data_IF_194527302054
#
_entry.id   IF_194527302054
#
_cell.length_a   1.000
_cell.length_b   1.000
_cell.length_c   1.000
_cell.angle_alpha   90.00
_cell.angle_beta   90.00
_cell.angle_gamma   90.00
#
_symmetry.space_group_name_H-M   'P 1'
#
loop_
_entity.id
_entity.type
_entity.pdbx_description
1 polymer ?
#
# COMPACT_ATOMS: atom_id res chain seq x y z
N UNK A 1 -33.96 10.05 9.27
CA UNK A 1 -32.88 9.73 10.14
C UNK A 1 -32.46 9.18 10.40
N UNK A 2 -31.43 8.78 9.45
CA UNK A 2 -30.53 7.48 9.77
C UNK A 2 -29.22 7.71 10.05
N UNK A 3 -28.72 7.30 11.07
CA UNK A 3 -27.63 7.54 11.45
C UNK A 3 -26.76 6.52 11.27
N UNK A 4 -25.98 6.73 10.23
CA UNK A 4 -25.02 6.10 9.61
C UNK A 4 -24.27 5.84 10.73
N UNK A 5 -24.38 4.16 10.91
CA UNK A 5 -23.40 3.86 12.01
C UNK A 5 -22.26 3.41 11.00
N UNK A 6 -21.15 4.93 11.15
CA UNK A 6 -19.89 4.39 10.46
C UNK A 6 -19.22 3.33 11.31
N UNK A 7 -18.84 2.53 10.83
CA UNK A 7 -17.69 1.42 11.15
C UNK A 7 -16.26 2.20 11.65
N UNK A 8 -15.96 1.92 12.96
CA UNK A 8 -14.82 2.28 13.59
C UNK A 8 -13.28 2.53 12.50
N UNK A 9 -13.24 3.68 11.90
CA UNK A 9 -12.05 3.34 10.98
C UNK A 9 -10.80 2.28 11.39
N UNK A 10 -10.82 1.60 10.77
CA UNK A 10 -9.63 0.72 10.64
C UNK A 10 -8.22 0.79 10.93
N UNK A 11 -7.57 1.36 12.34
CA UNK A 11 -6.59 1.94 12.45
C UNK A 11 -5.44 0.95 12.31
N UNK A 12 -4.01 1.98 11.50
CA UNK A 12 -3.26 0.54 11.43
C UNK A 12 -2.29 1.03 12.49
N UNK A 13 -1.90 -0.08 13.18
CA UNK A 13 -0.94 0.34 14.57
C UNK A 13 0.20 -0.13 14.15
N UNK A 14 1.39 0.96 14.07
CA UNK A 14 2.47 0.91 14.06
C UNK A 14 3.81 0.46 15.40
N UNK A 15 4.22 -0.30 15.35
CA UNK A 15 5.42 -0.11 16.12
C UNK A 15 6.94 -0.15 15.29
N UNK A 16 7.39 0.94 15.64
CA UNK A 16 8.54 1.71 14.76
C UNK A 16 9.89 1.53 15.52
N UNK A 17 10.73 0.60 15.49
CA UNK A 17 12.08 0.48 15.78
C UNK A 17 13.10 1.06 15.00
N UNK A 18 14.01 2.09 15.94
CA UNK A 18 15.15 3.18 15.23
C UNK A 18 16.07 2.62 16.13
N UNK A 19 17.15 2.35 15.20
CA UNK A 19 18.36 1.29 15.98
C UNK A 19 19.05 2.51 15.67
N UNK A 20 20.47 3.05 17.10
CA UNK A 20 21.44 3.13 16.81
C UNK A 20 21.62 4.47 17.78
N UNK A 21 21.94 5.64 18.48
CA UNK A 21 21.90 6.81 18.67
C UNK A 21 21.45 7.52 18.04
N UNK A 22 20.06 7.85 17.85
CA UNK A 22 19.34 9.19 17.51
C UNK A 22 20.52 10.26 18.63
N UNK A 23 20.68 11.35 17.91
CA UNK A 23 21.60 12.36 18.32
C UNK A 23 20.56 12.95 18.67
N UNK A 24 20.65 13.49 20.15
CA UNK A 24 19.69 14.33 20.97
C UNK A 24 19.75 16.09 20.78
N UNK A 25 19.27 16.02 18.99
CA UNK A 25 18.52 16.78 18.63
C UNK A 25 17.20 16.97 18.34
N UNK A 26 16.70 15.84 18.39
CA UNK A 26 15.29 15.99 17.94
C UNK A 26 14.48 15.76 19.50
N UNK A 27 14.82 15.39 20.67
CA UNK A 27 14.59 15.77 21.93
C UNK A 27 13.99 17.18 22.33
N UNK A 28 14.36 17.85 21.63
CA UNK A 28 13.91 19.63 22.59
C UNK A 28 12.46 20.03 21.77
N UNK A 29 11.22 20.15 22.47
CA UNK A 29 10.04 21.02 22.15
C UNK A 29 10.22 21.86 21.37
N UNK A 30 9.47 22.14 20.75
CA UNK A 30 9.46 23.54 19.38
C UNK A 30 9.43 24.87 20.03
N UNK A 31 10.33 25.49 20.77
CA UNK A 31 10.61 26.89 21.58
C UNK A 31 11.84 26.80 22.06
N UNK A 32 12.85 26.49 22.35
CA UNK A 32 14.24 26.48 23.24
C UNK A 32 15.07 26.43 22.55
N UNK A 33 15.95 26.09 21.26
CA UNK A 33 16.95 26.02 20.17
C UNK A 33 16.76 27.30 18.76
N UNK A 34 17.66 27.77 19.00
CA UNK A 34 18.00 29.38 18.01
C UNK A 34 17.79 28.39 16.81
N UNK A 35 17.40 28.70 15.58
CA UNK A 35 16.99 27.70 14.74
C UNK A 35 18.91 27.66 13.75
N UNK A 36 19.84 28.74 14.06
CA UNK A 36 20.96 28.96 13.74
C UNK A 36 21.74 28.08 13.76
N UNK A 37 21.59 26.53 14.92
CA UNK A 37 22.92 25.87 15.49
C UNK A 37 22.22 24.28 15.32
N UNK A 38 20.64 24.40 14.98
CA UNK A 38 20.43 22.65 14.28
C UNK A 38 21.50 22.77 13.17
N UNK A 39 22.69 21.32 13.08
CA UNK A 39 23.25 21.12 11.70
C UNK A 39 21.40 20.54 10.77
N UNK A 40 21.38 21.12 9.80
CA UNK A 40 20.32 20.49 9.07
C UNK A 40 20.35 19.64 8.33
N UNK A 41 19.86 18.36 9.01
CA UNK A 41 19.71 17.41 8.39
C UNK A 41 19.62 17.40 6.36
N UNK A 42 20.48 17.06 5.98
CA UNK A 42 21.12 17.15 4.21
C UNK A 42 19.56 16.84 3.81
N UNK A 43 18.93 15.68 4.22
CA UNK A 43 17.33 15.72 3.85
C UNK A 43 16.39 15.22 5.41
N UNK A 44 14.72 15.69 4.90
CA UNK A 44 14.24 15.37 6.06
C UNK A 44 13.72 13.94 6.17
N UNK A 45 13.86 13.36 7.37
CA UNK A 45 13.58 11.64 7.83
C UNK A 45 11.96 11.78 7.88
N UNK A 46 11.19 11.45 7.85
CA UNK A 46 9.74 11.84 7.86
C UNK A 46 9.97 11.40 9.26
N UNK A 47 8.73 12.60 10.06
CA UNK A 47 8.85 12.38 11.46
C UNK A 47 7.65 11.18 11.34
N UNK A 48 7.73 10.11 12.09
CA UNK A 48 6.70 9.26 12.65
C UNK A 48 5.84 9.00 13.44
N UNK A 49 5.21 10.20 12.88
CA UNK A 49 3.82 10.74 13.94
C UNK A 49 2.51 10.26 13.55
N UNK A 50 1.92 9.60 14.70
CA UNK A 50 0.25 9.25 14.82
C UNK A 50 -0.58 10.09 13.35
N UNK A 51 -0.87 9.92 12.43
CA UNK A 51 -1.71 10.88 11.69
C UNK A 51 -3.31 9.78 10.65
N UNK A 52 -4.14 10.35 10.37
CA UNK A 52 -5.37 9.80 9.84
C UNK A 52 -5.53 8.49 10.48
N UNK A 53 -5.15 7.08 9.81
CA UNK A 53 -5.61 6.18 10.09
C UNK A 53 -4.32 5.35 10.82
N UNK A 54 -3.36 5.97 10.77
CA UNK A 54 -1.77 5.70 11.40
C UNK A 54 -1.62 5.59 12.56
N UNK A 55 -1.21 5.03 13.73
CA UNK A 55 -1.23 5.39 15.39
C UNK A 55 0.24 4.35 15.78
N UNK A 56 1.63 5.61 15.79
CA UNK A 56 2.84 5.49 15.98
C UNK A 56 3.29 4.94 17.23
N UNK A 57 3.83 3.77 17.67
CA UNK A 57 4.29 3.37 18.64
C UNK A 57 5.71 3.33 18.71
N UNK A 58 6.73 4.41 18.88
CA UNK A 58 8.21 4.71 18.55
C UNK A 58 8.99 4.01 19.70
N UNK A 59 10.52 3.36 19.07
CA UNK A 59 10.92 2.40 19.82
C UNK A 59 12.21 2.71 19.67
N UNK A 60 12.87 3.94 20.68
CA UNK A 60 14.19 4.17 20.67
C UNK A 60 15.49 3.36 21.11
N UNK A 61 16.47 2.82 20.20
CA UNK A 61 17.37 1.77 20.08
C UNK A 61 17.37 0.91 21.50
N UNK A 62 16.13 0.53 21.61
CA UNK A 62 15.54 -0.49 22.59
C UNK A 62 16.30 -1.85 23.13
N UNK A 63 16.49 -2.23 24.12
CA UNK A 63 16.80 -3.90 24.24
C UNK A 63 16.08 -4.55 24.26
N UNK A 64 15.98 -5.95 23.53
CA UNK A 64 15.57 -7.46 23.33
C UNK A 64 13.85 -7.24 24.23
N UNK A 65 14.11 -7.09 25.70
CA UNK A 65 13.35 -7.26 26.48
C UNK A 65 12.40 -6.18 25.92
N UNK A 66 12.46 -5.11 26.04
CA UNK A 66 11.82 -3.89 25.97
C UNK A 66 11.55 -4.24 24.76
N UNK A 67 11.71 -4.46 23.57
CA UNK A 67 11.24 -4.61 22.17
C UNK A 67 9.86 -5.87 22.46
N UNK A 68 10.58 -6.56 23.30
CA UNK A 68 9.37 -8.00 23.26
C UNK A 68 7.96 -7.39 24.31
N UNK A 69 8.29 -6.87 25.16
CA UNK A 69 7.27 -5.82 26.32
C UNK A 69 6.49 -5.18 25.23
N UNK A 70 6.84 -4.18 24.26
CA UNK A 70 6.49 -3.07 23.59
C UNK A 70 5.58 -4.14 22.61
N UNK A 71 6.09 -5.12 21.72
CA UNK A 71 5.22 -6.24 20.88
C UNK A 71 4.56 -6.96 21.58
N UNK A 72 4.11 -7.20 22.81
CA UNK A 72 3.31 -7.83 23.16
C UNK A 72 2.12 -6.84 23.95
N UNK A 73 2.50 -5.76 24.02
CA UNK A 73 1.59 -4.74 24.51
C UNK A 73 0.67 -3.70 23.54
N UNK A 74 1.55 -3.37 22.57
CA UNK A 74 1.15 -2.49 20.96
C UNK A 74 0.37 -3.88 20.39
N UNK A 75 0.83 -4.86 20.07
CA UNK A 75 0.20 -5.88 19.12
C UNK A 75 0.24 -5.65 17.24
N UNK A 76 1.36 -4.85 16.99
CA UNK A 76 1.14 -4.12 16.25
C UNK A 76 0.64 -4.71 14.67
N UNK A 77 -0.06 -4.32 13.71
CA UNK A 77 0.01 -4.32 12.34
C UNK A 77 0.88 -4.59 11.21
N UNK A 78 1.89 -3.46 11.72
CA UNK A 78 2.64 -3.03 10.88
C UNK A 78 4.40 -2.98 11.63
N UNK A 79 4.73 -3.66 11.57
CA UNK A 79 6.65 -3.32 12.12
C UNK A 79 7.24 -2.64 11.23
N UNK A 80 7.66 -1.58 11.94
CA UNK A 80 9.40 -0.79 10.93
C UNK A 80 10.16 -0.93 11.86
N UNK A 81 11.32 -1.55 11.03
CA UNK A 81 12.25 -1.50 11.72
C UNK A 81 13.84 -1.14 10.47
N UNK A 82 13.66 -0.13 11.40
CA UNK A 82 14.96 0.92 10.89
C UNK A 82 16.69 0.33 11.41
N UNK A 83 17.39 0.68 10.07
CA UNK A 83 19.11 -0.04 10.61
C UNK A 83 19.48 0.89 11.46
N UNK A 84 21.03 0.88 11.92
CA UNK A 84 22.02 1.65 12.80
C UNK A 84 21.69 3.00 11.51
N UNK A 85 21.67 4.39 12.22
CA UNK A 85 22.05 5.18 11.49
C UNK A 85 23.79 6.16 11.79
N UNK A 86 23.86 5.58 10.90
CA UNK A 86 25.27 5.98 10.47
C UNK A 86 25.83 7.52 10.44
N UNK A 87 27.13 7.90 11.26
CA UNK A 87 27.66 9.34 11.62
C UNK A 87 27.70 10.06 10.11
N UNK A 88 27.59 9.50 8.76
CA UNK A 88 27.52 10.70 7.69
C UNK A 88 25.85 10.97 7.34
N UNK A 89 24.99 10.30 8.34
CA UNK A 89 23.71 9.77 8.03
C UNK A 89 22.97 9.90 6.30
N UNK A 90 24.18 9.63 5.92
CA UNK A 90 23.92 9.34 4.05
C UNK A 90 23.48 7.49 4.28
N UNK A 91 23.73 6.68 4.94
CA UNK A 91 23.35 5.39 4.64
C UNK A 91 22.94 5.01 6.02
N UNK A 92 21.93 3.64 5.93
CA UNK A 92 21.68 3.14 7.07
C UNK A 92 22.09 1.77 7.12
N UNK A 93 22.94 1.61 8.65
CA UNK A 93 24.03 0.22 8.80
C UNK A 93 22.75 -1.07 9.19
N UNK A 94 23.46 -2.10 9.74
CA UNK A 94 22.60 -3.06 10.17
C UNK A 94 21.53 -3.26 11.54
N UNK A 95 20.96 -4.17 11.69
CA UNK A 95 20.33 -4.07 13.01
C UNK A 95 20.55 -4.15 14.42
N UNK A 96 20.82 -3.14 15.01
CA UNK A 96 21.64 -3.45 16.71
C UNK A 96 20.97 -2.24 17.43
N UNK A 97 20.92 -3.46 18.80
CA UNK A 97 19.85 -2.99 20.01
C UNK A 97 20.45 -3.12 21.01
N UNK A 98 20.48 -1.68 21.44
CA UNK A 98 21.70 -1.54 22.49
C UNK A 98 22.97 -1.84 22.00
N UNK A 99 23.48 -2.58 22.83
CA UNK A 99 25.10 -3.25 22.44
C UNK A 99 24.90 -4.75 21.70
N UNK A 100 23.57 -5.30 21.65
CA UNK A 100 23.06 -6.48 21.10
C UNK A 100 23.13 -6.39 19.61
N UNK A 101 24.36 -7.36 18.46
CA UNK A 101 23.75 -7.37 17.44
C UNK A 101 22.56 -8.12 17.33
N UNK A 102 21.69 -8.07 16.87
CA UNK A 102 20.42 -9.00 16.23
C UNK A 102 20.06 -9.30 14.51
N UNK A 103 21.58 -8.87 13.72
CA UNK A 103 21.09 -9.26 12.13
C UNK A 103 21.42 -10.89 11.93
N UNK A 104 21.44 -11.36 12.98
CA UNK A 104 21.35 -13.36 12.86
C UNK A 104 19.78 -13.54 12.07
N UNK A 105 19.76 -13.97 11.01
CA UNK A 105 18.28 -14.19 11.04
C UNK A 105 17.31 -15.19 11.64
N UNK A 106 17.90 -16.19 12.42
CA UNK A 106 17.11 -17.06 12.83
C UNK A 106 16.96 -16.29 14.81
N UNK A 107 18.21 -15.51 15.18
CA UNK A 107 17.37 -15.48 16.51
C UNK A 107 17.15 -14.02 16.27
N UNK A 108 17.03 -13.15 15.13
CA UNK A 108 16.18 -12.35 14.61
C UNK A 108 14.55 -12.83 14.67
N UNK A 109 14.32 -13.82 13.77
CA UNK A 109 13.38 -14.17 13.99
C UNK A 109 12.48 -14.72 14.38
N UNK A 110 12.98 -15.44 15.48
CA UNK A 110 12.75 -15.65 16.89
C UNK A 110 12.26 -14.77 17.80
N UNK A 111 12.91 -13.31 17.87
CA UNK A 111 12.16 -12.60 18.64
C UNK A 111 10.93 -12.08 18.43
N UNK A 112 10.87 -11.90 17.32
CA UNK A 112 9.13 -11.19 17.02
C UNK A 112 8.25 -12.71 16.83
N UNK A 113 7.35 -12.72 17.87
CA UNK A 113 6.33 -13.85 18.47
C UNK A 113 5.19 -13.50 18.41
N UNK A 114 4.28 -14.73 18.35
CA UNK A 114 2.80 -14.60 17.81
C UNK A 114 1.58 -13.53 19.23
N UNK A 115 0.75 -12.75 18.82
CA UNK A 115 0.71 -12.48 17.55
C UNK A 115 1.28 -12.00 16.22
N UNK A 116 1.31 -12.30 15.06
CA UNK A 116 2.52 -12.20 13.93
C UNK A 116 1.50 -10.47 13.68
N UNK A 117 2.76 -9.60 13.59
CA UNK A 117 1.91 -8.43 12.37
C UNK A 117 1.84 -8.77 11.01
N UNK A 118 0.91 -7.84 10.30
CA UNK A 118 0.96 -8.37 8.82
C UNK A 118 1.77 -8.25 7.57
N UNK A 119 2.61 -7.14 8.20
CA UNK A 119 3.42 -6.69 7.44
C UNK A 119 4.50 -5.86 8.20
N UNK A 120 6.12 -6.53 8.02
CA UNK A 120 7.16 -6.01 8.35
C UNK A 120 8.29 -5.01 7.62
N UNK A 121 8.62 -4.19 7.47
CA UNK A 121 9.19 -3.43 6.56
C UNK A 121 10.68 -3.32 7.34
N UNK A 122 11.66 -3.71 6.83
CA UNK A 122 13.11 -4.06 6.98
C UNK A 122 14.32 -2.76 5.78
N UNK A 123 13.71 -1.97 7.08
CA UNK A 123 14.79 -0.38 6.17
C UNK A 123 15.93 -0.83 6.84
N UNK A 124 16.99 -1.78 6.12
CA UNK A 124 18.46 -2.26 6.80
C UNK A 124 18.95 -2.97 5.29
N UNK A 125 20.42 -2.61 4.97
CA UNK A 125 20.96 -3.30 4.01
C UNK A 125 21.14 -4.58 4.02
N UNK A 126 20.99 -5.12 2.84
CA UNK A 126 21.20 -6.97 2.25
C UNK A 126 19.87 -7.48 3.46
N UNK A 127 18.93 -7.14 3.46
CA UNK A 127 17.79 -7.74 4.47
C UNK A 127 17.43 -8.94 3.73
N UNK A 128 17.68 -9.61 2.48
CA UNK A 128 16.95 -10.65 2.29
C UNK A 128 17.00 -12.03 3.17
N UNK A 129 18.25 -12.24 3.65
CA UNK A 129 17.55 -13.25 4.61
C UNK A 129 17.00 -13.23 5.74
N UNK A 130 16.83 -12.31 6.29
CA UNK A 130 16.06 -11.49 7.43
C UNK A 130 14.33 -11.51 7.08
N UNK A 131 14.43 -11.41 6.26
CA UNK A 131 12.93 -11.14 5.18
C UNK A 131 12.49 -12.59 4.85
N UNK A 132 13.52 -13.60 4.46
CA UNK A 132 13.01 -14.65 4.48
C UNK A 132 12.68 -15.76 5.61
N UNK A 133 13.69 -15.36 6.40
CA UNK A 133 13.46 -16.05 7.69
C UNK A 133 12.11 -15.39 8.54
N UNK A 134 11.62 -14.40 8.16
CA UNK A 134 10.38 -13.59 8.22
C UNK A 134 9.43 -14.03 8.11
N UNK A 135 8.85 -14.43 6.57
CA UNK A 135 7.98 -15.02 6.11
C UNK A 135 8.15 -16.43 6.18
N UNK A 136 8.76 -17.34 6.19
CA UNK A 136 9.21 -18.52 6.83
C UNK A 136 8.32 -19.15 8.10
N UNK A 137 8.65 -18.04 8.94
CA UNK A 137 7.88 -17.81 10.26
C UNK A 137 6.18 -17.97 10.32
N UNK A 138 5.39 -17.08 8.90
CA UNK A 138 4.46 -16.94 8.73
C UNK A 138 3.77 -15.48 8.59
N UNK A 139 4.94 -14.64 8.48
CA UNK A 139 4.57 -13.13 8.03
C UNK A 139 3.82 -12.51 7.41
N UNK A 140 2.65 -12.63 6.20
CA UNK A 140 2.44 -12.21 5.78
C UNK A 140 3.19 -11.92 4.40
N UNK A 141 3.39 -10.16 4.90
CA UNK A 141 3.82 -9.68 4.05
C UNK A 141 5.23 -9.24 4.54
N UNK A 142 6.88 -9.10 4.13
CA UNK A 142 7.90 -8.16 4.88
C UNK A 142 8.21 -7.52 2.80
N UNK A 143 8.70 -6.09 3.78
CA UNK A 143 9.02 -5.17 2.76
C UNK A 143 10.73 -5.22 3.17
N UNK A 144 11.76 -5.75 2.04
CA UNK A 144 13.05 -5.16 2.78
C UNK A 144 14.10 -4.74 0.95
N UNK A 145 15.03 -4.21 1.69
CA UNK A 145 16.20 -3.53 0.29
C UNK A 145 16.89 -5.15 0.70
N UNK A 146 17.53 -5.18 -0.91
CA UNK A 146 18.30 -6.48 -1.17
C UNK A 146 19.48 -5.54 -1.27
N UNK A 147 19.68 -4.57 -1.39
CA UNK A 147 21.10 -4.19 -1.76
C UNK A 147 21.50 -3.38 -0.60
N UNK A 148 22.58 -2.37 -1.00
CA UNK A 148 22.30 -1.05 0.07
C UNK A 148 22.42 -0.03 -0.96
N UNK A 149 21.97 0.94 0.42
CA UNK A 149 20.77 2.31 -0.23
C UNK A 149 21.47 3.44 0.38
N UNK A 150 20.94 4.08 -0.09
CA UNK A 150 20.79 5.50 0.86
C UNK A 150 19.69 5.88 1.40
N UNK A 151 19.71 6.76 2.67
CA UNK A 151 19.34 7.54 3.41
C UNK A 151 17.75 8.43 2.29
N UNK A 152 18.31 9.26 1.63
CA UNK A 152 17.09 9.37 0.30
C UNK A 152 16.09 8.81 0.08
N UNK A 153 16.69 7.36 -0.75
CA UNK A 153 15.70 6.82 -1.41
C UNK A 153 15.19 5.68 -0.45
N UNK A 154 15.55 5.60 0.77
CA UNK A 154 14.17 4.67 2.25
C UNK A 154 13.83 5.94 2.44
N UNK A 155 14.20 7.09 2.61
CA UNK A 155 12.94 8.03 3.18
C UNK A 155 11.75 8.39 2.35
N UNK A 156 12.33 8.53 0.43
CA UNK A 156 11.24 8.84 -0.60
C UNK A 156 9.98 7.58 -0.67
N UNK A 157 10.61 6.27 -0.36
CA UNK A 157 9.95 5.37 -0.30
C UNK A 157 8.94 4.71 0.90
N UNK A 158 9.68 5.19 1.90
CA UNK A 158 9.07 5.35 3.30
C UNK A 158 8.02 6.26 3.77
N UNK A 159 8.01 7.60 2.91
CA UNK A 159 7.20 8.66 3.25
C UNK A 159 6.05 8.65 1.90
N UNK A 160 6.01 7.60 1.23
CA UNK A 160 5.38 7.30 -0.25
C UNK A 160 4.22 5.85 0.39
N UNK A 161 4.96 5.66 1.31
CA UNK A 161 4.44 3.94 2.03
C UNK A 161 3.48 4.46 2.73
N UNK A 162 4.09 4.95 4.20
CA UNK A 162 3.28 5.97 5.24
C UNK A 162 2.46 6.72 4.88
N UNK A 163 2.27 7.52 3.43
CA UNK A 163 1.41 8.49 3.23
C UNK A 163 -0.04 7.66 2.55
N UNK A 164 0.14 6.42 2.26
CA UNK A 164 -0.64 5.37 1.70
C UNK A 164 -1.44 4.54 2.75
N UNK A 165 -0.80 4.68 3.39
CA UNK A 165 -1.65 3.65 5.44
C UNK A 165 -2.00 5.12 6.10
N UNK A 166 -1.88 5.90 5.96
CA UNK A 166 -1.89 7.02 7.00
C UNK A 166 -3.58 7.35 6.18
N UNK A 167 -3.68 7.06 4.79
CA UNK A 167 -4.82 7.79 4.11
C UNK A 167 -5.74 6.53 3.62
N UNK A 168 -5.44 5.37 3.22
CA UNK A 168 -6.63 4.52 3.20
C UNK A 168 -6.28 3.06 3.93
N UNK A 169 -7.61 2.19 3.97
CA UNK A 169 -7.47 0.79 4.23
C UNK A 169 -7.13 0.23 3.06
N UNK A 170 -5.89 0.51 2.71
CA UNK A 170 -4.74 -0.28 1.47
C UNK A 170 -4.52 -1.51 1.99
N UNK A 171 -4.55 -2.77 0.70
CA UNK A 171 -4.03 -4.05 0.89
C UNK A 171 -2.52 -3.68 0.76
N UNK A 172 -1.65 -4.23 1.89
CA UNK A 172 0.15 -4.37 1.55
C UNK A 172 0.62 -4.10 0.37
N UNK A 173 0.30 -4.90 -0.44
CA UNK A 173 0.39 -5.34 -2.12
C UNK A 173 0.35 -3.99 -3.19
N UNK A 174 -0.65 -3.47 -2.78
CA UNK A 174 -1.37 -2.16 -3.74
C UNK A 174 0.07 -1.03 -2.97
N UNK A 175 -0.84 -0.61 -1.41
CA UNK A 175 0.68 -0.01 -0.83
C UNK A 175 2.20 0.32 -1.35
N UNK A 176 2.35 -1.41 -1.48
CA UNK A 176 3.88 -1.22 -1.86
C UNK A 176 4.20 -0.85 -3.30
N UNK A 177 3.22 -1.60 -4.07
CA UNK A 177 3.64 -0.97 -5.63
C UNK A 177 3.11 0.67 -6.01
N UNK A 178 2.88 1.46 -5.12
CA UNK A 178 2.61 3.01 -4.95
C UNK A 178 3.80 3.29 -4.37
N UNK A 179 3.94 3.25 -3.46
CA UNK A 179 5.45 3.36 -2.39
C UNK A 179 7.08 3.15 -4.17
N UNK A 180 6.68 1.53 -4.47
CA UNK A 180 7.71 1.57 -5.40
C UNK A 180 8.16 2.47 -6.37
N UNK A 181 6.57 2.95 -7.47
CA UNK A 181 6.44 3.29 -8.42
C UNK A 181 6.81 5.09 -8.21
N UNK A 182 6.55 5.54 -7.19
CA UNK A 182 7.29 6.44 -6.59
C UNK A 182 8.79 6.74 -6.23
N UNK A 183 9.12 5.31 -5.78
CA UNK A 183 10.44 5.43 -5.17
C UNK A 183 11.11 5.35 -7.07
N UNK A 184 10.60 4.71 -7.88
CA UNK A 184 11.08 4.43 -9.11
C UNK A 184 11.47 5.68 -10.01
N UNK A 185 10.28 6.51 -9.93
CA UNK A 185 9.92 7.90 -10.13
C UNK A 185 11.27 9.00 -9.95
N UNK A 186 11.43 9.14 -8.74
CA UNK A 186 12.18 10.27 -8.15
C UNK A 186 13.85 9.84 -7.54
N UNK A 187 13.86 8.37 -7.41
CA UNK A 187 15.26 7.72 -7.00
C UNK A 187 16.21 6.80 -8.16
N UNK A 188 15.08 6.36 -9.03
CA UNK A 188 15.96 5.27 -9.96
C UNK A 188 16.07 5.79 -11.05
N UNK A 189 15.46 7.19 -11.37
CA UNK A 189 15.61 7.96 -12.53
C UNK A 189 17.15 8.51 -13.44
N UNK A 190 18.33 8.44 -12.61
CA UNK A 190 19.48 8.48 -13.19
C UNK A 190 20.44 7.73 -13.10
N UNK A 191 19.98 5.78 -12.98
CA UNK A 191 20.93 4.76 -13.08
C UNK A 191 20.05 3.94 -13.92
N UNK A 192 20.75 3.53 -15.26
CA UNK A 192 20.02 2.77 -16.30
C UNK A 192 19.96 1.42 -15.82
N UNK A 193 18.81 0.28 -15.37
CA UNK A 193 18.72 -1.03 -15.42
C UNK A 193 18.95 -1.40 -14.14
N UNK A 194 20.18 -0.92 -13.35
CA UNK A 194 20.31 -1.24 -12.35
C UNK A 194 19.36 -1.01 -11.10
N UNK A 195 18.72 0.31 -11.24
CA UNK A 195 18.04 0.71 -10.01
C UNK A 195 17.15 0.17 -9.99
N UNK A 196 16.18 -0.62 -10.81
CA UNK A 196 15.07 -1.78 -10.51
C UNK A 196 15.26 -2.92 -9.86
N UNK A 197 16.57 -3.16 -9.84
CA UNK A 197 17.19 -4.32 -8.94
C UNK A 197 17.47 -3.89 -7.48
N UNK A 198 17.99 -2.69 -7.44
CA UNK A 198 18.48 -1.95 -6.21
C UNK A 198 17.54 -1.60 -5.21
N UNK A 199 16.42 -1.25 -5.77
CA UNK A 199 14.87 -0.86 -5.21
C UNK A 199 14.73 -1.67 -3.74
N UNK A 200 13.81 -1.39 -3.12
CA UNK A 200 12.76 -2.40 -2.20
C UNK A 200 12.07 -3.71 -2.83
N UNK A 201 11.55 -4.71 -1.92
CA UNK A 201 11.19 -5.67 -2.52
C UNK A 201 10.48 -6.05 -1.79
N UNK A 202 9.28 -7.00 -2.04
CA UNK A 202 8.02 -7.51 -1.33
C UNK A 202 8.17 -8.71 -1.64
N UNK A 203 8.21 -9.62 -0.21
CA UNK A 203 7.77 -10.92 0.15
C UNK A 203 6.64 -10.76 0.29
N UNK A 204 5.71 -11.98 -0.17
CA UNK A 204 3.99 -12.11 0.11
C UNK A 204 3.22 -12.00 -1.69
N UNK A 205 2.32 -12.57 -1.31
CA UNK A 205 1.44 -12.48 -2.83
C UNK A 205 0.34 -11.23 -3.35
N UNK A 206 0.24 -11.11 -3.99
CA UNK A 206 -0.74 -10.15 -4.84
C UNK A 206 -1.91 -10.84 -4.42
N UNK A 207 -2.39 -9.95 -4.07
CA UNK A 207 -4.23 -10.11 -3.97
C UNK A 207 -4.94 -10.73 -5.36
N UNK A 208 -5.57 -12.17 -4.94
CA UNK A 208 -6.25 -12.47 -6.47
C UNK A 208 -7.28 -12.19 -6.26
N UNK A 209 -7.50 -11.67 -7.33
CA UNK A 209 -9.07 -11.29 -7.99
C UNK A 209 -9.26 -12.26 -8.69
N UNK A 210 -10.17 -13.47 -8.03
CA UNK A 210 -11.48 -14.11 -9.03
C UNK A 210 -12.02 -13.62 -9.89
N UNK A 211 -11.48 -13.28 -10.98
CA UNK A 211 -12.54 -12.72 -11.98
C UNK A 211 -13.25 -14.64 -12.41
N UNK A 212 -13.90 -14.83 -12.01
CA UNK A 212 -14.55 -15.85 -13.06
C UNK A 212 -15.37 -15.56 -14.34
N UNK A 213 -14.41 -16.23 -15.40
CA UNK A 213 -15.20 -15.94 -16.63
C UNK A 213 -16.25 -16.24 -16.53
N UNK A 214 -17.48 -16.05 -16.93
CA UNK A 214 -18.60 -16.43 -17.34
C UNK A 214 -18.75 -17.72 -17.95
N UNK A 215 -19.48 -18.74 -17.07
CA UNK A 215 -19.47 -19.99 -17.61
C UNK A 215 -20.12 -20.39 -19.29
N UNK A 216 -19.17 -20.88 -19.87
CA UNK A 216 -19.91 -21.46 -21.21
C UNK A 216 -21.23 -22.38 -20.57
N UNK A 217 -22.33 -22.40 -20.27
CA UNK A 217 -23.24 -23.36 -20.86
C UNK A 217 -23.59 -23.66 -22.20
N UNK A 218 -22.89 -24.56 -23.04
CA UNK A 218 -23.17 -25.63 -23.82
C UNK A 218 -23.78 -24.89 -24.53
N UNK A 219 -23.94 -23.55 -25.51
CA UNK A 219 -25.39 -23.68 -26.72
C UNK A 219 -24.69 -24.29 -27.82
N UNK A 220 -25.82 -25.21 -28.42
CA UNK A 220 -25.23 -25.90 -29.41
C UNK A 220 -25.96 -25.24 -30.50
N UNK A 221 -24.92 -24.94 -31.51
CA UNK A 221 -24.99 -24.36 -32.64
C UNK A 221 -26.13 -23.92 -32.88
N UNK A 222 -26.57 -22.25 -33.03
CA UNK A 222 -26.60 -21.90 -34.25
C UNK A 222 -26.51 -20.12 -34.26
N UNK A 223 -25.58 -19.39 -34.29
CA UNK A 223 -25.66 -17.91 -34.14
C UNK A 223 -25.02 -17.57 -33.42
N UNK A 224 -24.15 -16.50 -34.18
CA UNK A 224 -22.74 -15.78 -33.70
C UNK A 224 -22.51 -15.37 -32.17
N UNK A 225 -22.25 -16.39 -31.05
CA UNK A 225 -22.16 -15.58 -29.62
C UNK A 225 -21.44 -14.84 -29.67
N UNK A 226 -21.88 -13.32 -29.55
CA UNK A 226 -21.27 -12.16 -29.03
C UNK A 226 -21.01 -12.43 -27.51
N UNK A 227 -19.66 -12.64 -27.73
CA UNK A 227 -19.20 -12.58 -25.44
C UNK A 227 -19.29 -11.03 -25.15
N UNK A 228 -21.02 -11.44 -24.11
CA UNK A 228 -21.26 -9.88 -23.94
C UNK A 228 -20.74 -10.30 -22.27
N UNK A 229 -19.96 -8.72 -21.94
CA UNK A 229 -19.18 -9.36 -20.44
C UNK A 229 -20.80 -9.41 -19.47
N UNK A 230 -20.44 -10.35 -18.17
CA UNK A 230 -21.42 -10.69 -17.28
C UNK A 230 -22.03 -9.56 -17.17
N UNK A 231 -21.83 -8.35 -16.81
CA UNK A 231 -22.25 -7.19 -16.63
C UNK A 231 -21.88 -5.60 -17.96
N UNK A 232 -22.87 -5.00 -17.88
CA UNK A 232 -22.27 -3.72 -18.94
C UNK A 232 -22.82 -2.56 -18.04
N UNK A 233 -22.07 -1.87 -17.88
CA UNK A 233 -22.29 -0.38 -17.19
C UNK A 233 -22.25 0.54 -18.10
N UNK A 234 -23.49 1.48 -18.00
CA UNK A 234 -23.84 2.26 -18.96
C UNK A 234 -23.59 3.78 -18.57
N UNK A 235 -22.39 4.21 -18.73
CA UNK A 235 -21.72 5.51 -18.43
C UNK A 235 -21.14 6.46 -19.47
N UNK A 236 -21.34 7.55 -19.70
CA UNK A 236 -20.57 7.96 -21.24
C UNK A 236 -19.21 8.72 -20.48
N UNK A 237 -18.84 8.46 -19.35
CA UNK A 237 -17.88 9.07 -18.58
C UNK A 237 -16.99 7.59 -18.09
N UNK A 238 -16.94 6.55 -18.75
CA UNK A 238 -16.35 5.37 -18.61
C UNK A 238 -14.77 5.01 -19.15
N UNK A 239 -14.55 6.35 -19.86
CA UNK A 239 -13.14 6.99 -19.99
C UNK A 239 -12.34 7.74 -18.71
N UNK A 240 -11.69 7.73 -18.18
CA UNK A 240 -10.62 8.53 -17.42
C UNK A 240 -9.78 8.85 -18.34
N UNK A 241 -9.56 10.59 -18.53
CA UNK A 241 -8.27 11.18 -18.92
C UNK A 241 -7.67 12.09 -18.29
N UNK A 242 -6.41 11.55 -17.86
CA UNK A 242 -4.89 12.32 -16.67
C UNK A 242 -4.56 13.42 -17.37
N UNK A 243 -4.57 14.63 -16.95
CA UNK A 243 -3.74 15.35 -17.11
C UNK A 243 -2.93 16.08 -16.26
N UNK A 244 -1.65 15.55 -16.76
CA UNK A 244 -0.51 15.68 -16.22
C UNK A 244 0.49 16.79 -16.44
N UNK A 245 1.02 17.84 -15.91
CA UNK A 245 1.40 19.06 -15.51
C UNK A 245 2.24 18.88 -14.68
N UNK A 246 3.83 19.54 -15.81
CA UNK A 246 5.16 19.27 -15.35
C UNK A 246 6.27 20.09 -16.09
N UNK A 247 7.36 20.41 -15.26
CA UNK A 247 8.02 21.09 -16.16
C UNK A 247 8.32 20.69 -17.67
N UNK A 248 9.05 21.23 -18.18
CA UNK A 248 9.18 20.42 -19.70
C UNK A 248 10.09 19.22 -19.55
N UNK A 249 10.22 18.49 -19.79
CA UNK A 249 11.31 17.09 -20.03
C UNK A 249 10.89 16.08 -21.00
N UNK A 250 12.22 15.66 -21.42
CA UNK A 250 11.56 13.82 -22.19
C UNK A 250 11.14 13.23 -21.54
N UNK A 251 10.33 12.72 -21.98
CA UNK A 251 9.28 11.51 -21.30
C UNK A 251 10.04 10.51 -22.31
N UNK A 252 10.48 9.45 -21.40
CA UNK A 252 11.24 8.53 -21.47
C UNK A 252 10.27 7.53 -20.60
N UNK A 253 10.01 5.89 -21.71
CA UNK A 253 9.41 4.96 -21.03
C UNK A 253 9.52 4.60 -19.68
N UNK A 254 10.61 4.50 -19.16
CA UNK A 254 11.16 4.12 -17.82
C UNK A 254 9.85 5.26 -16.85
N UNK A 255 10.10 6.51 -16.90
CA UNK A 255 8.97 7.55 -16.04
C UNK A 255 7.44 7.32 -16.79
N UNK A 256 7.36 7.16 -17.72
CA UNK A 256 5.62 6.56 -18.46
C UNK A 256 5.38 5.34 -17.05
N UNK A 257 6.49 4.73 -17.17
CA UNK A 257 5.83 3.02 -16.58
C UNK A 257 5.65 2.99 -15.14
N UNK A 258 6.73 4.09 -14.56
CA UNK A 258 6.86 4.48 -12.89
C UNK A 258 5.05 4.84 -12.92
N UNK A 259 4.66 6.07 -13.68
CA UNK A 259 3.69 6.63 -13.44
C UNK A 259 2.26 5.69 -13.48
N UNK A 260 2.28 4.74 -14.48
CA UNK A 260 1.58 4.00 -15.29
C UNK A 260 1.15 2.78 -13.82
N UNK A 261 2.63 2.02 -13.23
CA UNK A 261 2.03 1.50 -11.97
C UNK A 261 1.53 2.11 -10.74
N UNK A 262 1.55 3.55 -10.71
CA UNK A 262 1.43 4.31 -9.76
C UNK A 262 -0.27 4.59 -9.49
N UNK A 263 -0.46 5.03 -11.38
CA UNK A 263 -1.90 5.10 -11.01
C UNK A 263 -2.27 3.56 -10.97
N UNK A 264 -2.23 2.97 -11.73
CA UNK A 264 -2.79 1.55 -11.40
C UNK A 264 -2.80 1.41 -10.12
N UNK A 265 -2.05 1.45 -9.15
CA UNK A 265 -1.76 1.20 -7.76
C UNK A 265 -3.03 1.70 -7.03
N UNK A 266 -2.70 2.92 -7.04
CA UNK A 266 -3.84 3.93 -6.58
C UNK A 266 -5.74 3.88 -7.08
N UNK A 267 -5.69 2.99 -8.55
CA UNK A 267 -6.71 2.51 -8.61
C UNK A 267 -7.37 1.33 -8.19
N UNK A 268 -6.34 0.83 -7.94
CA UNK A 268 -6.33 -1.18 -6.78
C UNK A 268 -6.74 -0.85 -5.63
N UNK A 269 -5.86 0.54 -5.03
CA UNK A 269 -6.72 0.94 -3.41
C UNK A 269 -7.73 1.74 -3.57
N UNK A 270 -8.28 2.50 -4.16
CA UNK A 270 -9.61 2.73 -4.23
C UNK A 270 -11.08 1.87 -4.62
N UNK A 271 -10.63 1.10 -5.69
CA UNK A 271 -11.22 -0.17 -6.19
C UNK A 271 -11.67 -1.53 -5.07
N UNK A 272 -10.34 -1.99 -4.51
CA UNK A 272 -10.53 -2.94 -3.66
C UNK A 272 -11.07 -2.70 -2.73
N UNK A 273 -11.18 -1.24 -2.03
CA UNK A 273 -12.12 -1.00 -0.63
C UNK A 273 -13.29 -0.65 -0.71
N UNK A 274 -13.78 -0.77 -1.95
CA UNK A 274 -15.52 -0.23 -3.01
C UNK A 274 -16.05 -1.20 -1.45
N UNK A 275 -17.80 -0.40 -1.75
CA UNK A 275 -18.73 -1.16 -0.74
C UNK A 275 -19.48 -0.89 -1.59
N UNK A 276 -20.67 -1.86 -1.79
CA UNK A 276 -21.79 -1.33 -2.33
C UNK A 276 -22.94 -1.48 -1.55
N UNK A 277 -23.24 0.41 -1.29
CA UNK A 277 -23.84 1.16 -0.94
C UNK A 277 -25.66 0.52 -1.01
N UNK A 278 -26.36 0.80 -2.13
CA UNK A 278 -27.53 0.08 -2.28
C UNK A 278 -27.52 -0.15 -3.74
N UNK A 279 -28.56 -0.92 -4.29
CA UNK A 279 -29.03 -1.17 -5.45
C UNK A 279 -30.37 -1.34 -5.50
N UNK A 280 -30.83 -1.04 -6.90
CA UNK A 280 -32.17 -0.82 -6.61
C UNK A 280 -32.34 -0.98 -8.42
N UNK A 281 -33.65 -1.80 -8.58
CA UNK A 281 -34.46 -2.17 -10.19
C UNK A 281 -34.30 -0.41 -10.48
N UNK A 282 -33.54 0.07 -11.54
CA UNK A 282 -33.56 0.59 -12.70
C UNK A 282 -34.23 0.25 -13.92
N UNK A 283 -34.82 1.29 -14.87
CA UNK A 283 -35.29 1.34 -15.95
C UNK A 283 -33.96 1.03 -17.03
N UNK A 284 -33.93 0.26 -18.35
CA UNK A 284 -33.10 0.34 -19.19
C UNK A 284 -32.93 1.68 -19.87
N UNK A 285 -31.47 1.55 -20.30
CA UNK A 285 -31.21 3.44 -20.55
C UNK A 285 -32.23 3.45 -22.36
N UNK A 286 -32.89 4.42 -22.89
CA UNK A 286 -33.76 4.84 -23.66
C UNK A 286 -33.19 4.06 -25.11
N UNK A 287 -31.87 4.46 -25.13
CA UNK A 287 -31.04 4.28 -25.82
C UNK A 287 -30.45 2.84 -26.78
N UNK A 288 -30.27 2.25 -25.25
CA UNK A 288 -30.00 0.58 -25.21
C UNK A 288 -31.05 -0.79 -25.19
N UNK A 289 -32.57 0.02 -24.80
CA UNK A 289 -33.48 -1.02 -24.55
C UNK A 289 -34.02 -2.44 -25.42
N UNK A 290 -33.70 -2.12 -27.00
CA UNK A 290 -33.49 -3.15 -27.77
C UNK A 290 -31.96 -3.82 -27.78
N UNK A 291 -31.51 -3.30 -27.57
CA UNK A 291 -30.50 -4.47 -27.18
C UNK A 291 -30.20 -5.28 -26.36
N UNK A 292 -30.80 -4.99 -24.97
CA UNK A 292 -31.13 -6.20 -23.96
C UNK A 292 -32.26 -7.77 -24.13
N UNK A 293 -31.42 -8.32 -24.23
CA UNK A 293 -31.72 -10.21 -24.23
C UNK A 293 -32.44 -10.15 -23.17
N UNK A 294 -33.98 -10.93 -23.56
CA UNK A 294 -34.30 -11.81 -22.33
C UNK A 294 -34.02 -11.91 -21.21
N UNK A 295 -34.07 -11.20 -20.11
CA UNK A 295 -33.51 -12.04 -18.60
C UNK A 295 -32.82 -10.86 -18.33
N UNK A 296 -31.76 -10.03 -19.07
CA UNK A 296 -31.27 -8.72 -18.23
C UNK A 296 -31.97 -7.93 -17.84
N UNK A 297 -31.22 -7.83 -16.14
CA UNK A 297 -31.94 -6.46 -15.29
C UNK A 297 -30.66 -5.55 -15.38
N UNK A 298 -31.70 -4.41 -15.56
CA UNK A 298 -30.75 -3.20 -15.61
C UNK A 298 -31.35 -2.80 -13.69
N UNK A 299 -29.73 -2.36 -13.08
CA UNK A 299 -29.84 -1.84 -11.60
C UNK A 299 -28.98 -0.52 -11.69
N UNK A 300 -29.91 0.41 -10.72
CA UNK A 300 -28.66 1.92 -10.46
C UNK A 300 -27.98 0.94 -8.97
N UNK A 301 -26.52 1.23 -9.17
CA UNK A 301 -25.40 0.45 -7.81
C UNK A 301 -25.21 1.73 -6.86
N UNK A 302 -24.85 2.32 -6.38
CA UNK A 302 -24.60 2.95 -5.76
C UNK A 302 -23.31 2.58 -4.79
N UNK A 303 -22.16 2.93 -5.05
CA UNK A 303 -20.68 2.59 -4.72
C UNK A 303 -20.07 3.26 -3.85
N UNK A 304 -19.58 3.13 -2.76
CA UNK A 304 -18.67 4.09 -2.36
C UNK A 304 -17.10 3.12 -2.37
N UNK A 305 -16.07 4.25 -2.41
CA UNK A 305 -14.25 3.82 -2.71
C UNK A 305 -13.98 3.93 -1.36
N UNK A 306 -12.88 3.23 -1.57
CA UNK A 306 -11.81 3.46 -0.53
C UNK A 306 -11.57 4.70 0.26
N UNK A 307 -11.36 6.15 -0.61
CA UNK A 307 -11.50 7.21 -0.35
C UNK A 307 -12.87 8.41 0.26
N UNK A 308 -14.02 7.19 0.52
CA UNK A 308 -15.41 7.69 0.44
C UNK A 308 -16.05 8.67 -0.66
N UNK A 309 -15.86 8.16 -1.58
CA UNK A 309 -16.39 8.68 -2.77
C UNK A 309 -17.52 7.50 -3.22
N UNK A 310 -18.24 8.63 -3.43
CA UNK A 310 -19.47 8.47 -3.83
C UNK A 310 -19.88 8.31 -5.37
N UNK A 311 -20.10 6.73 -6.21
CA UNK A 311 -19.87 6.76 -7.43
C UNK A 311 -21.29 6.06 -7.31
N UNK A 312 -22.44 6.60 -8.41
CA UNK A 312 -23.27 5.77 -9.49
C UNK A 312 -23.46 5.47 -10.51
N UNK A 313 -23.55 4.22 -10.56
CA UNK A 313 -23.00 3.23 -11.28
C UNK A 313 -24.97 2.86 -12.02
N UNK A 314 -25.00 3.11 -13.21
CA UNK A 314 -26.00 2.01 -13.91
C UNK A 314 -25.15 0.76 -14.48
N UNK A 315 -25.96 -0.17 -14.13
CA UNK A 315 -25.49 -1.70 -14.64
C UNK A 315 -26.75 -2.55 -15.31
N UNK A 316 -26.46 -3.28 -16.43
CA UNK A 316 -27.03 -4.29 -16.66
C UNK A 316 -26.60 -5.47 -16.98
N UNK A 317 -27.33 -6.57 -16.27
CA UNK A 317 -26.97 -7.88 -16.15
C UNK A 317 -27.46 -8.77 -16.11
N UNK A 318 -27.42 -10.79 -15.79
CA UNK A 318 -28.30 -11.45 -15.55
C UNK A 318 -28.61 -11.04 -14.24
N UNK A 319 -29.86 -11.83 -14.54
CA UNK A 319 -31.19 -11.27 -12.80
C UNK A 319 -29.96 -12.00 -11.68
N UNK A 320 -29.73 -13.34 -12.21
CA UNK A 320 -28.86 -13.93 -11.37
C UNK A 320 -27.43 -13.42 -10.83
N UNK A 321 -26.79 -12.57 -11.40
CA UNK A 321 -25.22 -12.06 -11.38
C UNK A 321 -25.58 -10.54 -10.26
N UNK A 322 -27.11 -9.92 -10.92
CA UNK A 322 -26.95 -8.75 -10.53
C UNK A 322 -27.66 -8.80 -8.83
N UNK A 323 -28.37 -9.87 -8.89
CA UNK A 323 -28.99 -10.26 -7.06
C UNK A 323 -28.03 -11.26 -6.46
N UNK A 324 -27.26 -11.81 -6.61
CA UNK A 324 -25.99 -13.02 -5.98
C UNK A 324 -25.49 -12.08 -4.87
N UNK A 325 -25.88 -11.78 -3.76
CA UNK A 325 -24.88 -11.54 -2.76
C UNK A 325 -23.70 -12.37 -2.53
N UNK A 326 -23.29 -13.43 -2.89
CA UNK A 326 -22.19 -14.16 -2.72
C UNK A 326 -20.44 -13.90 -3.16
N UNK A 327 -20.59 -12.77 -3.82
CA UNK A 327 -19.40 -12.55 -4.82
C UNK A 327 -18.62 -11.34 -3.76
#
# INVERSE_FOLDING_TARGET
>A
MFQIQSSSPVSCTLLAVLCGKVTDKQRTPPGLVPEAKRPRLSYPFPELLSSGRLEVHPLINPTVDQFREAQRAVQPNLMYLQGQQLENEKEIGTLVWGDADVSDPQIFSSLITPPFPTIVYLEIPVGEKLAQSLQSKGIPYVIYWRNSFSSYAASHFHQALMSVVQSSCSHTWDAFQLAHASFRLYCARNNDLQSVKLGPRLLGDAPKINIFPPENEMAVEEGSSEHFPAIKIYDEDVNMKVLICGVPCTLDACLLGSLEDGLNALLNIEIRGCKLQNRVSAAPPPLHVETLSRGVVTMRCDITTCSSSHVPLLVSGSAQICFDDQV
#
